data_IF_054777137785
#
_entry.id   IF_054777137785
#
_cell.length_a   1.000
_cell.length_b   1.000
_cell.length_c   1.000
_cell.angle_alpha   90.00
_cell.angle_beta   90.00
_cell.angle_gamma   90.00
#
_symmetry.space_group_name_H-M   'P 1'
#
loop_
_entity.id
_entity.type
_entity.pdbx_description
1 polymer ?
#
# COMPACT_ATOMS: atom_id res chain seq x y z
N UNK A 1 21.24 0.21 -21.28
CA UNK A 1 20.25 0.46 -21.00
C UNK A 1 19.94 1.49 -19.97
N UNK A 2 19.48 2.66 -19.50
CA UNK A 2 19.61 3.51 -18.73
C UNK A 2 18.11 3.31 -17.80
N UNK A 3 18.44 2.89 -16.70
CA UNK A 3 17.30 2.52 -15.29
C UNK A 3 16.94 3.31 -14.79
N UNK A 4 15.65 3.95 -14.87
CA UNK A 4 15.08 5.05 -13.96
C UNK A 4 15.53 5.17 -12.36
N UNK A 5 16.57 5.60 -11.48
CA UNK A 5 16.40 5.92 -10.65
C UNK A 5 15.32 7.20 -9.61
N UNK A 6 14.50 6.43 -9.10
CA UNK A 6 13.67 7.14 -8.17
C UNK A 6 14.44 7.12 -6.81
N UNK A 7 13.89 8.04 -6.03
CA UNK A 7 14.46 8.60 -5.16
C UNK A 7 13.15 7.56 -4.14
N UNK A 8 13.58 6.66 -3.21
CA UNK A 8 12.21 6.00 -2.41
C UNK A 8 11.92 6.43 -0.90
N UNK A 9 10.94 7.07 -0.61
CA UNK A 9 10.74 7.53 0.64
C UNK A 9 9.70 7.02 1.69
N UNK A 10 10.00 6.14 2.15
CA UNK A 10 9.27 5.75 3.20
C UNK A 10 8.55 6.62 4.25
N UNK A 11 7.07 6.66 3.86
CA UNK A 11 6.11 7.96 5.26
C UNK A 11 5.28 6.60 5.66
N UNK A 12 4.93 7.16 7.34
CA UNK A 12 3.94 5.98 8.02
C UNK A 12 3.04 7.00 7.70
N UNK A 13 1.77 6.57 7.47
CA UNK A 13 0.68 6.81 7.21
C UNK A 13 -0.66 6.17 7.93
N UNK A 14 -1.21 7.22 8.57
CA UNK A 14 -2.54 6.30 9.48
C UNK A 14 -2.86 5.21 8.36
N UNK A 15 -3.36 4.36 8.91
CA UNK A 15 -4.41 3.45 7.82
C UNK A 15 -5.46 3.78 7.38
N UNK A 16 -6.22 4.24 8.20
CA UNK A 16 -7.80 4.92 8.49
C UNK A 16 -7.86 6.04 7.09
N UNK A 17 -6.40 6.37 6.68
CA UNK A 17 -6.26 7.18 5.78
C UNK A 17 -6.59 7.08 3.99
N UNK A 18 -6.25 5.92 4.18
CA UNK A 18 -5.71 5.34 2.80
C UNK A 18 -7.16 4.52 2.27
N UNK A 19 -7.41 5.16 0.63
CA UNK A 19 -8.41 4.93 0.35
C UNK A 19 -8.07 3.57 -0.92
N UNK A 20 -8.84 2.35 -1.04
CA UNK A 20 -8.84 1.43 -1.67
C UNK A 20 -9.44 2.23 -3.15
N UNK A 21 -8.52 1.59 -4.18
CA UNK A 21 -8.50 1.47 -5.45
C UNK A 21 -10.03 0.89 -6.53
N UNK A 22 -10.70 1.63 -6.75
CA UNK A 22 -11.64 1.85 -6.92
C UNK A 22 -11.96 0.97 -8.35
N UNK A 23 -11.17 0.66 -8.87
CA UNK A 23 -10.85 -0.29 -10.20
C UNK A 23 -10.57 -2.03 -9.62
N UNK A 24 -9.83 -1.72 -8.38
CA UNK A 24 -9.87 -2.99 -7.37
C UNK A 24 -11.07 -4.00 -6.83
N UNK A 25 -11.80 -4.29 -8.03
CA UNK A 25 -12.87 -5.30 -7.53
C UNK A 25 -13.20 -7.00 -7.08
N UNK A 26 -11.11 -7.08 -6.86
CA UNK A 26 -10.84 -8.48 -6.26
C UNK A 26 -10.97 -8.23 -4.70
N UNK A 27 -11.51 -9.38 -4.33
CA UNK A 27 -11.59 -9.32 -2.65
C UNK A 27 -10.14 -10.38 -2.54
N UNK A 28 -9.51 -9.92 -1.33
CA UNK A 28 -7.83 -10.41 -1.31
C UNK A 28 -8.68 -12.33 -0.50
N UNK A 29 -8.37 -13.36 -0.87
CA UNK A 29 -7.96 -14.33 -0.22
C UNK A 29 -7.79 -14.41 1.52
N UNK A 30 -8.53 -14.99 2.34
CA UNK A 30 -8.63 -14.51 3.83
C UNK A 30 -7.19 -15.52 3.99
N UNK A 31 -6.89 -16.56 3.13
CA UNK A 31 -5.75 -16.78 3.63
C UNK A 31 -4.56 -16.36 3.22
N UNK A 32 -4.49 -15.66 2.19
CA UNK A 32 -3.72 -14.96 1.49
C UNK A 32 -3.58 -13.84 3.03
N UNK A 33 -4.05 -12.71 3.47
CA UNK A 33 -4.24 -12.29 4.01
C UNK A 33 -3.57 -12.32 5.24
N UNK A 34 -4.21 -13.84 6.02
CA UNK A 34 -3.78 -14.61 7.27
C UNK A 34 -2.48 -14.53 6.98
N UNK A 35 -1.81 -15.19 6.09
CA UNK A 35 -0.03 -15.21 5.75
C UNK A 35 0.63 -14.03 5.61
N UNK A 36 -0.18 -13.12 5.13
CA UNK A 36 0.49 -11.62 5.25
C UNK A 36 0.22 -10.97 6.78
N UNK A 37 -0.57 -11.36 7.71
CA UNK A 37 -0.75 -10.75 8.56
C UNK A 37 0.35 -11.49 10.06
N UNK A 38 0.72 -12.84 9.76
CA UNK A 38 1.89 -13.77 10.74
C UNK A 38 3.03 -13.26 9.91
N UNK A 39 3.10 -12.72 8.96
CA UNK A 39 4.86 -12.27 8.51
C UNK A 39 5.12 -10.88 8.73
N UNK A 40 3.81 -10.25 9.11
CA UNK A 40 3.70 -8.90 9.60
C UNK A 40 3.75 -9.13 10.84
N UNK A 41 3.45 -9.70 11.69
CA UNK A 41 3.40 -9.97 13.32
C UNK A 41 4.93 -10.56 13.77
N UNK A 42 5.45 -11.67 12.68
CA UNK A 42 6.97 -12.10 13.00
C UNK A 42 7.98 -11.59 12.75
N UNK A 43 7.98 -10.86 11.45
CA UNK A 43 9.07 -9.93 10.92
C UNK A 43 8.51 -8.23 11.24
N UNK A 44 7.75 -7.96 11.80
CA UNK A 44 7.14 -6.46 11.27
C UNK A 44 6.95 -6.26 9.75
N UNK A 45 6.17 -5.23 10.00
CA UNK A 45 5.81 -4.61 8.65
C UNK A 45 6.89 -3.87 7.92
N UNK A 46 7.76 -4.70 6.66
CA UNK A 46 8.69 -4.50 5.97
C UNK A 46 8.57 -3.87 4.67
N UNK A 47 7.32 -4.50 3.73
CA UNK A 47 7.18 -4.23 2.48
C UNK A 47 5.89 -3.13 2.62
N UNK A 48 6.39 -1.95 2.10
CA UNK A 48 5.23 -0.79 2.15
C UNK A 48 4.75 -0.71 1.22
N UNK A 49 3.45 0.08 1.54
CA UNK A 49 2.12 -0.06 0.28
C UNK A 49 2.74 0.85 -0.18
N UNK A 50 2.16 0.80 -1.60
CA UNK A 50 2.38 1.87 -2.52
C UNK A 50 0.75 2.66 -2.96
N UNK A 51 1.21 4.13 -2.45
CA UNK A 51 -0.02 4.63 -2.89
C UNK A 51 0.15 5.91 -3.69
N UNK A 52 -0.72 6.87 -4.08
CA UNK A 52 -0.62 8.35 -4.63
C UNK A 52 -1.76 8.84 -4.18
N UNK A 53 -1.57 10.10 -4.07
CA UNK A 53 -2.51 11.30 -3.84
C UNK A 53 -3.51 11.64 -5.22
N UNK A 54 -4.81 10.84 -5.44
CA UNK A 54 -5.95 11.09 -6.29
C UNK A 54 -6.21 12.59 -6.26
N UNK A 55 -7.42 12.77 -6.88
CA UNK A 55 -7.83 14.16 -7.65
C UNK A 55 -8.12 15.38 -6.45
N UNK A 56 -8.61 14.35 -5.23
CA UNK A 56 -9.03 14.81 -4.46
C UNK A 56 -8.11 15.09 -2.76
N UNK A 57 -6.91 14.77 -3.18
CA UNK A 57 -5.78 14.47 -2.07
C UNK A 57 -6.08 13.69 -1.39
N UNK A 58 -6.87 12.57 -1.56
CA UNK A 58 -6.86 11.20 -0.68
C UNK A 58 -5.62 10.57 -1.15
N UNK A 59 -5.00 9.55 -0.21
CA UNK A 59 -4.28 8.50 -0.31
C UNK A 59 -5.15 7.45 -0.71
N UNK A 60 -4.56 6.89 -1.99
CA UNK A 60 -5.07 5.84 -2.92
C UNK A 60 -4.38 5.08 -2.58
N UNK A 61 -4.91 3.65 -2.39
CA UNK A 61 -3.64 2.54 -2.76
C UNK A 61 -3.61 2.11 -4.01
N UNK A 62 -1.64 2.00 -4.29
CA UNK A 62 -1.85 1.24 -6.05
C UNK A 62 -1.62 -0.18 -5.80
N UNK A 63 -0.84 -0.46 -5.19
CA UNK A 63 -0.42 -1.79 -4.23
C UNK A 63 -0.28 -2.21 -3.03
N UNK A 64 -0.05 -3.27 -2.40
CA UNK A 64 -0.41 -3.69 -1.08
C UNK A 64 -1.58 -3.79 -1.04
N UNK A 65 -2.87 -3.72 -1.47
CA UNK A 65 -4.11 -3.64 -0.50
C UNK A 65 -3.96 -5.29 0.44
N UNK A 66 -3.34 -6.52 -0.01
CA UNK A 66 -3.52 -7.29 0.80
C UNK A 66 -2.53 -7.08 2.24
N UNK A 67 -1.84 -6.01 2.06
CA UNK A 67 -1.03 -5.81 3.07
C UNK A 67 -1.49 -4.78 4.19
N UNK A 68 -2.29 -3.78 3.58
CA UNK A 68 -3.42 -2.96 3.89
C UNK A 68 -4.94 -4.04 5.04
N UNK A 69 -5.10 -5.35 4.11
CA UNK A 69 -6.00 -5.78 4.55
C UNK A 69 -5.33 -6.53 6.15
N UNK A 70 -4.62 -7.16 6.19
CA UNK A 70 -3.54 -7.61 6.98
C UNK A 70 -3.19 -6.64 7.88
N UNK A 71 -2.78 -5.38 7.92
CA UNK A 71 -2.28 -4.51 9.09
C UNK A 71 -3.94 -3.97 9.77
N UNK A 72 -5.28 -3.93 8.74
CA UNK A 72 -6.38 -3.63 9.36
C UNK A 72 -6.71 -4.74 10.57
N UNK A 73 -6.79 -5.93 10.11
CA UNK A 73 -6.72 -7.18 10.74
C UNK A 73 -6.03 -7.24 12.12
N UNK A 74 -4.85 -6.72 11.86
CA UNK A 74 -3.81 -6.68 13.17
C UNK A 74 -3.80 -5.34 14.32
N UNK A 75 -4.85 -4.40 13.70
CA UNK A 75 -5.28 -3.62 14.45
C UNK A 75 -4.23 -2.54 14.61
N UNK A 76 -3.07 -2.05 13.61
CA UNK A 76 -2.08 -1.28 13.44
C UNK A 76 -2.41 -0.05 12.96
N UNK A 77 -2.25 0.89 13.18
CA UNK A 77 -2.75 2.64 13.13
C UNK A 77 -2.53 3.06 11.93
N UNK A 78 -1.04 2.82 11.86
CA UNK A 78 0.49 3.72 10.56
C UNK A 78 1.04 2.31 10.19
N UNK A 79 0.88 2.49 8.85
CA UNK A 79 2.06 1.88 8.14
C UNK A 79 2.41 2.83 6.69
N UNK A 80 3.62 1.75 6.59
CA UNK A 80 4.70 2.12 5.82
C UNK A 80 3.85 2.84 4.30
N UNK A 81 4.11 3.73 3.67
CA UNK A 81 3.50 4.12 2.26
C UNK A 81 4.85 4.52 1.39
N UNK A 82 4.89 4.50 0.21
CA UNK A 82 5.36 5.20 -0.61
C UNK A 82 4.48 5.45 -1.50
N UNK A 83 4.90 6.79 -1.45
CA UNK A 83 3.91 7.60 -2.95
C UNK A 83 4.56 7.87 -4.00
N UNK A 84 4.02 7.73 -4.71
CA UNK A 84 4.31 7.74 -6.27
C UNK A 84 3.63 8.92 -7.48
N UNK A 85 3.57 9.73 -6.75
CA UNK A 85 2.75 10.67 -7.37
C UNK A 85 3.60 11.14 -8.45
N UNK A 86 5.36 11.22 -9.06
CA UNK A 86 5.80 11.20 -9.75
C UNK A 86 5.31 10.88 -10.93
N UNK A 87 4.53 9.24 -11.01
CA UNK A 87 4.46 8.68 -11.85
C UNK A 87 3.19 9.35 -12.49
N UNK A 88 3.18 8.98 -14.12
CA UNK A 88 1.80 9.03 -15.01
C UNK A 88 1.08 8.06 -14.49
N UNK A 89 -0.42 8.36 -14.46
CA UNK A 89 -1.49 6.83 -15.03
C UNK A 89 -1.10 5.63 -15.11
N UNK A 90 -0.51 5.95 -16.54
CA UNK A 90 -0.08 4.76 -17.71
C UNK A 90 0.91 4.25 -16.53
N UNK A 91 1.75 4.60 -15.56
CA UNK A 91 2.94 3.75 -14.88
C UNK A 91 2.53 3.35 -13.53
N UNK A 92 1.42 3.87 -13.03
CA UNK A 92 0.75 3.70 -12.11
C UNK A 92 -0.33 2.44 -12.04
N UNK A 93 -0.61 1.78 -13.05
CA UNK A 93 -1.58 1.16 -13.30
C UNK A 93 -0.85 -0.21 -13.78
#
# INVERSE_FOLDING_TARGET
MTVRKAEVKVEQVPLASLKAYDGNAKKHDNRNVEAIAKSIEEFGFRNPIIAWHNDDGIPEIVAGHGRAAAAKRLRIETVPVVFVDDLSDAQRR
#
